data_IF_890571329051
#
_entry.id   IF_890571329051
#
_cell.length_a   1.000
_cell.length_b   1.000
_cell.length_c   1.000
_cell.angle_alpha   90.00
_cell.angle_beta   90.00
_cell.angle_gamma   90.00
#
_symmetry.space_group_name_H-M   'P 1'
#
loop_
_entity.id
_entity.type
_entity.pdbx_description
1 polymer ?
#
# COMPACT_ATOMS: atom_id res chain seq x y z
N UNK A 1 -10.83 15.28 -0.94
CA UNK A 1 -9.91 15.43 0.76
C UNK A 1 -10.43 14.32 1.40
N UNK A 2 -10.20 13.65 2.40
CA UNK A 2 -10.02 12.85 3.41
C UNK A 2 -11.13 13.61 4.04
N UNK A 3 -12.44 12.75 4.41
CA UNK A 3 -13.09 13.41 5.28
C UNK A 3 -13.13 13.23 7.15
N UNK A 4 -13.43 13.86 7.43
CA UNK A 4 -13.86 13.80 9.17
C UNK A 4 -13.95 11.94 10.33
N UNK A 5 -15.20 11.89 9.15
CA UNK A 5 -15.59 10.11 9.57
C UNK A 5 -14.84 9.36 9.02
N UNK A 6 -13.56 9.44 8.31
CA UNK A 6 -12.91 8.56 7.85
C UNK A 6 -12.23 7.82 9.30
N UNK A 7 -12.08 8.85 10.19
CA UNK A 7 -11.48 8.15 11.35
C UNK A 7 -12.47 7.02 11.86
N UNK A 8 -13.50 7.03 12.21
CA UNK A 8 -14.53 6.46 12.69
C UNK A 8 -14.89 4.89 11.62
N UNK A 9 -14.96 5.21 10.48
CA UNK A 9 -15.07 3.93 9.37
C UNK A 9 -13.80 3.13 9.07
N UNK A 10 -12.80 3.99 9.46
CA UNK A 10 -11.73 3.35 8.07
C UNK A 10 -11.38 3.44 7.42
N UNK A 11 -12.80 3.76 6.67
CA UNK A 11 -12.59 3.88 4.53
C UNK A 11 -13.68 4.99 3.99
N UNK A 12 -12.84 5.95 3.16
CA UNK A 12 -14.04 6.95 2.43
C UNK A 12 -14.19 6.27 0.85
N UNK A 13 -15.46 6.47 -0.01
CA UNK A 13 -15.41 6.52 -0.92
C UNK A 13 -15.97 7.74 -1.40
N UNK A 14 -15.16 8.29 -2.97
CA UNK A 14 -15.14 9.33 -3.45
C UNK A 14 -15.58 9.27 -4.73
N UNK A 15 -17.08 8.91 -5.37
CA UNK A 15 -17.06 9.14 -6.31
C UNK A 15 -17.02 9.95 -7.71
N UNK A 16 -16.72 9.71 -8.72
CA UNK A 16 -16.19 11.14 -9.61
C UNK A 16 -17.73 11.18 -10.63
N UNK A 17 -18.75 10.28 -10.42
CA UNK A 17 -19.87 10.71 -11.05
C UNK A 17 -20.17 9.65 -12.09
N UNK A 18 -19.46 8.50 -12.73
CA UNK A 18 -18.96 7.41 -13.73
C UNK A 18 -19.26 6.40 -12.69
N UNK A 19 -20.06 5.54 -13.37
CA UNK A 19 -20.26 3.93 -12.25
C UNK A 19 -19.09 3.38 -12.78
N UNK A 20 -17.75 2.90 -11.79
CA UNK A 20 -16.79 2.14 -11.87
C UNK A 20 -16.97 0.88 -12.92
N UNK A 21 -16.56 0.77 -13.98
CA UNK A 21 -16.25 -1.02 -14.10
C UNK A 21 -15.35 -1.42 -13.83
N UNK A 22 -14.27 -0.95 -13.46
CA UNK A 22 -12.94 -1.33 -13.53
C UNK A 22 -12.41 -0.93 -12.16
N UNK A 23 -11.11 -1.46 -11.59
CA UNK A 23 -10.22 -0.84 -10.26
C UNK A 23 -9.03 -1.15 -10.37
N UNK A 24 -8.13 -0.29 -9.51
CA UNK A 24 -6.72 -0.47 -9.45
C UNK A 24 -6.75 -0.36 -7.79
N UNK A 25 -5.56 -1.17 -7.24
CA UNK A 25 -5.17 -1.03 -5.84
C UNK A 25 -3.76 -0.39 -6.10
N UNK A 26 -3.89 0.97 -5.43
CA UNK A 26 -2.75 1.14 -4.74
C UNK A 26 -2.70 1.69 -3.34
N UNK A 27 -1.37 1.12 -2.53
CA UNK A 27 -1.05 1.20 -1.53
C UNK A 27 0.81 0.88 -1.24
N UNK A 28 1.14 1.16 -0.32
CA UNK A 28 2.55 0.76 0.45
C UNK A 28 2.82 -0.64 0.30
N UNK A 29 3.86 -0.98 0.13
CA UNK A 29 4.57 -2.66 0.28
C UNK A 29 3.35 -2.62 1.96
N UNK A 30 3.54 -4.00 2.43
CA UNK A 30 2.70 -4.33 3.38
C UNK A 30 1.27 -3.60 4.05
N UNK A 31 0.90 -3.00 3.10
CA UNK A 31 -0.64 -2.12 3.31
C UNK A 31 -1.71 -2.89 3.32
N UNK A 32 -1.73 -4.25 2.88
CA UNK A 32 -2.82 -5.39 2.51
C UNK A 32 -3.35 -5.32 1.31
N UNK A 33 -2.50 -4.31 0.56
CA UNK A 33 -3.44 -4.08 -1.27
C UNK A 33 -3.65 -5.50 -1.93
N UNK A 34 -3.29 -7.15 -1.87
CA UNK A 34 -3.48 -7.53 -2.18
C UNK A 34 -5.13 -8.28 -1.69
N UNK A 35 -5.11 -8.20 -0.30
CA UNK A 35 -6.25 -8.63 0.57
C UNK A 35 -7.55 -7.68 -0.59
N UNK A 36 -7.48 -6.47 -0.30
CA UNK A 36 -8.51 -5.39 -0.82
C UNK A 36 -8.49 -5.54 -2.26
N UNK A 37 -7.61 -5.88 -2.97
CA UNK A 37 -8.16 -6.43 -4.42
C UNK A 37 -8.82 -8.07 -4.02
N UNK A 38 -8.27 -8.71 -3.91
CA UNK A 38 -9.16 -10.11 -3.75
C UNK A 38 -10.61 -10.00 -3.26
N UNK A 39 -11.03 -9.11 -1.80
CA UNK A 39 -12.23 -8.83 -1.66
C UNK A 39 -13.24 -8.39 -2.60
N UNK A 40 -12.78 -7.34 -3.09
CA UNK A 40 -13.65 -6.23 -3.65
C UNK A 40 -13.77 -7.30 -5.28
N UNK A 41 -12.27 -7.64 -5.98
CA UNK A 41 -12.63 -8.55 -7.16
C UNK A 41 -13.44 -10.23 -7.03
N UNK A 42 -13.53 -10.29 -5.69
CA UNK A 42 -14.51 -11.21 -5.17
C UNK A 42 -16.28 -11.10 -4.91
N UNK A 43 -16.31 -10.11 -4.80
CA UNK A 43 -17.69 -9.42 -4.21
C UNK A 43 -18.17 -8.21 -5.15
N UNK A 44 -17.33 -7.69 -5.93
CA UNK A 44 -18.11 -6.63 -7.09
C UNK A 44 -18.15 -6.96 -8.18
N UNK A 45 -18.63 -6.25 -8.91
CA UNK A 45 -18.70 -6.21 -10.51
C UNK A 45 -17.44 -5.99 -11.16
N UNK A 46 -17.00 -5.18 -10.33
CA UNK A 46 -15.54 -4.60 -10.92
C UNK A 46 -14.80 -5.63 -10.93
N UNK A 47 -13.87 -5.00 -12.68
CA UNK A 47 -12.65 -6.04 -12.59
C UNK A 47 -11.61 -5.48 -12.46
N UNK A 48 -10.21 -6.25 -11.55
CA UNK A 48 -9.62 -6.02 -11.44
C UNK A 48 -8.11 -5.25 -12.04
N UNK A 49 -7.20 -4.38 -12.16
CA UNK A 49 -6.92 -4.33 -13.29
C UNK A 49 -4.73 -3.69 -12.74
N UNK A 50 -4.07 -3.96 -13.37
CA UNK A 50 -2.84 -3.71 -13.32
C UNK A 50 -2.48 -2.23 -14.22
N UNK A 51 -3.07 -2.32 -15.03
CA UNK A 51 -2.26 -1.20 -16.37
C UNK A 51 -2.08 0.57 -15.56
N UNK A 52 -2.41 1.31 -14.60
CA UNK A 52 -2.29 2.46 -14.19
C UNK A 52 -0.61 2.34 -13.17
N UNK A 53 0.10 1.02 -13.83
CA UNK A 53 1.25 1.01 -13.42
C UNK A 53 1.64 0.62 -12.08
N UNK A 54 2.94 0.40 -11.31
CA UNK A 54 3.22 -0.63 -10.71
C UNK A 54 2.70 0.05 -8.91
N UNK A 55 1.53 -1.08 -8.38
CA UNK A 55 0.44 -0.50 -7.21
C UNK A 55 1.30 0.05 -5.89
N UNK A 56 3.12 -0.37 -5.38
CA UNK A 56 3.15 0.19 -4.45
C UNK A 56 4.19 1.54 -4.92
N UNK A 57 4.00 1.79 -6.57
CA UNK A 57 5.29 3.16 -6.72
C UNK A 57 4.30 4.29 -6.39
N UNK A 58 4.89 5.41 -6.98
CA UNK A 58 4.43 6.24 -7.32
C UNK A 58 3.41 6.44 -8.48
N UNK A 59 2.01 7.75 -8.22
CA UNK A 59 1.59 7.96 -9.17
C UNK A 59 2.62 8.69 -10.24
N UNK A 60 2.42 7.54 -11.52
CA UNK A 60 2.98 7.93 -12.83
C UNK A 60 2.03 7.52 -14.14
N UNK A 61 0.76 7.64 -13.67
CA UNK A 61 -0.17 7.54 -14.87
C UNK A 61 -0.29 9.14 -15.87
N UNK A 62 -0.13 7.97 -17.13
CA UNK A 62 -0.55 9.67 -18.39
C UNK A 62 -2.06 9.73 -18.15
N UNK A 63 -3.21 9.04 -17.83
CA UNK A 63 -4.80 9.19 -17.80
C UNK A 63 -5.19 8.00 -16.69
N UNK A 64 -5.85 8.66 -15.86
CA UNK A 64 -7.09 7.60 -15.10
C UNK A 64 -8.30 7.76 -15.99
N UNK A 65 -8.89 6.64 -16.23
CA UNK A 65 -9.85 6.85 -17.13
C UNK A 65 -11.60 6.38 -16.56
N UNK A 66 -12.48 7.59 -16.64
CA UNK A 66 -13.22 7.56 -15.40
C UNK A 66 -14.38 6.64 -14.96
N UNK A 67 -14.36 5.52 -15.37
CA UNK A 67 -14.55 4.12 -15.35
C UNK A 67 -13.69 2.91 -14.54
N UNK A 68 -12.67 3.75 -14.05
CA UNK A 68 -11.52 2.99 -13.10
C UNK A 68 -11.58 3.71 -11.87
N UNK A 69 -12.07 3.03 -10.87
CA UNK A 69 -11.76 3.41 -9.67
C UNK A 69 -10.07 2.93 -9.14
N UNK A 70 -10.00 4.07 -8.26
CA UNK A 70 -8.62 4.16 -7.81
C UNK A 70 -8.78 3.11 -6.41
N UNK A 71 -8.30 2.28 -5.78
CA UNK A 71 -8.51 1.93 -4.09
C UNK A 71 -7.01 2.14 -3.49
N UNK A 72 -7.19 3.15 -3.00
CA UNK A 72 -5.96 3.38 -1.87
C UNK A 72 -5.82 2.28 -0.29
N UNK A 73 -5.05 2.06 -0.07
CA UNK A 73 -4.74 1.25 1.37
C UNK A 73 -3.72 1.54 1.91
N UNK A 74 -3.82 1.84 3.21
CA UNK A 74 -2.68 2.58 3.95
C UNK A 74 -2.69 1.06 5.35
N UNK A 75 -1.88 1.12 6.52
CA UNK A 75 -2.06 0.75 7.47
C UNK A 75 -1.41 0.85 8.56
N UNK A 76 -1.58 0.58 10.07
CA UNK A 76 -0.74 1.03 10.97
C UNK A 76 0.59 1.54 10.85
N UNK A 77 1.34 2.58 11.32
CA UNK A 77 3.16 2.64 10.98
C UNK A 77 3.67 1.16 11.59
N UNK A 78 3.35 0.85 12.83
CA UNK A 78 3.82 0.30 13.63
C UNK A 78 4.26 -1.48 13.23
N UNK A 79 2.73 -1.76 12.83
CA UNK A 79 2.17 -3.12 12.10
C UNK A 79 2.91 -3.34 10.72
N UNK A 80 2.72 -2.10 9.94
CA UNK A 80 3.08 -1.86 8.62
C UNK A 80 4.86 -2.13 8.72
N UNK A 81 5.58 -1.47 9.37
CA UNK A 81 7.13 -1.56 9.76
C UNK A 81 7.49 -2.54 10.18
N UNK A 82 7.16 -3.42 11.52
CA UNK A 82 7.19 -4.75 11.58
C UNK A 82 7.40 -5.77 10.09
N UNK A 83 6.21 -5.45 9.53
CA UNK A 83 5.55 -6.63 7.90
C UNK A 83 6.72 -6.52 6.95
N UNK A 84 7.56 -4.88 6.71
CA UNK A 84 8.35 -4.45 6.24
C UNK A 84 9.72 -5.07 6.68
N UNK A 85 10.13 -4.99 7.76
CA UNK A 85 10.90 -5.59 7.89
C UNK A 85 10.93 -7.23 8.09
N UNK A 86 9.79 -7.94 8.10
CA UNK A 86 9.67 -9.28 7.87
C UNK A 86 10.30 -9.85 6.90
N UNK A 87 9.11 -9.04 5.49
CA UNK A 87 9.46 -9.28 4.21
C UNK A 87 10.15 -8.42 3.58
N UNK A 88 11.15 -7.67 3.13
CA UNK A 88 11.72 -6.79 2.82
C UNK A 88 12.14 -6.98 1.43
N UNK A 89 10.61 -7.21 0.70
CA UNK A 89 10.28 -7.05 -0.92
C UNK A 89 11.56 -6.33 -1.65
N UNK A 90 12.34 -6.73 -2.40
CA UNK A 90 13.24 -5.71 -3.00
C UNK A 90 13.94 -5.09 -2.08
N UNK A 91 14.55 -5.72 -1.22
CA UNK A 91 15.40 -5.00 -0.57
C UNK A 91 16.98 -5.75 -0.93
N UNK A 92 18.04 -4.83 -1.49
CA UNK A 92 19.21 -5.81 -1.67
C UNK A 92 19.92 -6.43 -0.76
N UNK A 93 20.49 -7.09 -0.60
CA UNK A 93 21.22 -8.24 0.15
C UNK A 93 21.48 -7.43 1.56
N UNK A 94 22.26 -6.48 1.83
CA UNK A 94 22.91 -5.68 2.44
C UNK A 94 21.36 -5.03 3.35
N UNK A 95 20.88 -4.88 2.88
CA UNK A 95 19.64 -3.91 3.90
C UNK A 95 19.01 -5.31 4.54
N UNK A 96 18.48 -6.61 3.63
CA UNK A 96 17.90 -7.98 4.48
C UNK A 96 18.71 -8.57 5.70
N UNK A 97 20.16 -8.10 5.65
CA UNK A 97 20.72 -8.59 6.94
C UNK A 97 20.35 -7.32 8.37
N UNK A 98 20.19 -6.35 8.45
CA UNK A 98 20.22 -5.31 9.24
C UNK A 98 18.76 -6.00 10.47
N UNK A 99 19.22 -5.80 11.23
CA UNK A 99 17.71 -6.06 12.67
C UNK A 99 16.92 -4.76 12.37
N UNK A 100 16.19 -5.35 12.96
CA UNK A 100 14.84 -4.33 12.61
C UNK A 100 14.81 -2.73 12.93
N UNK A 101 15.81 -2.38 14.24
CA UNK A 101 16.39 -0.99 14.63
C UNK A 101 17.08 -0.50 13.51
N UNK A 102 18.11 -1.55 13.15
CA UNK A 102 18.73 -0.61 11.78
C UNK A 102 17.86 -0.36 10.72
N UNK A 103 17.38 -1.82 10.75
CA UNK A 103 16.42 -1.63 9.13
C UNK A 103 15.53 -0.21 8.98
N UNK A 104 14.91 0.01 10.03
CA UNK A 104 13.88 1.17 9.98
C UNK A 104 14.73 2.78 9.76
N UNK A 105 16.07 2.38 10.19
CA UNK A 105 17.03 3.86 10.39
C UNK A 105 18.07 4.23 9.24
N UNK A 106 17.86 2.76 8.41
CA UNK A 106 18.79 2.82 6.88
C UNK A 106 17.96 3.39 6.11
N UNK A 107 18.82 4.32 4.67
CA UNK A 107 17.94 4.71 3.74
C UNK A 107 17.58 3.53 3.36
N UNK A 108 16.26 4.16 2.31
CA UNK A 108 15.39 3.21 1.73
C UNK A 108 15.74 2.82 0.71
N UNK A 109 16.56 1.44 0.30
CA UNK A 109 17.12 0.87 -1.10
C UNK A 109 16.25 -0.55 -0.95
N UNK A 110 16.20 -0.20 -2.84
CA UNK A 110 15.43 -1.42 -3.16
C UNK A 110 15.75 -1.27 -4.82
N UNK A 111 15.80 -2.74 -5.36
CA UNK A 111 16.57 -3.01 -6.49
C UNK A 111 15.33 -3.67 -7.67
N UNK A 112 15.90 -3.44 -9.04
CA UNK A 112 14.79 -4.42 -9.73
C UNK A 112 15.23 -6.03 -9.63
N UNK A 113 14.80 -6.98 -9.29
CA UNK A 113 15.78 -7.86 -8.40
C UNK A 113 14.59 -9.05 -9.39
N UNK A 114 13.83 -9.32 -9.70
CA UNK A 114 13.04 -10.39 -10.61
C UNK A 114 12.50 -10.25 -11.70
N UNK A 115 12.66 -10.62 -12.66
CA UNK A 115 11.91 -10.82 -13.87
C UNK A 115 10.23 -10.85 -13.71
N UNK A 116 9.71 -11.89 -12.79
CA UNK A 116 8.28 -11.66 -12.58
C UNK A 116 7.94 -10.46 -11.97
N UNK A 117 8.42 -9.69 -11.42
CA UNK A 117 7.97 -8.26 -10.97
C UNK A 117 8.50 -7.41 -11.90
N UNK A 118 9.68 -7.06 -12.63
CA UNK A 118 10.18 -6.26 -13.47
C UNK A 118 10.46 -6.53 -14.98
N UNK A 119 9.51 -7.27 -16.02
CA UNK A 119 10.06 -8.21 -17.07
C UNK A 119 10.52 -7.13 -18.34
N UNK A 120 10.11 -5.85 -18.15
CA UNK A 120 11.01 -4.87 -18.92
C UNK A 120 12.52 -4.67 -18.35
N UNK A 121 12.44 -4.34 -17.21
CA UNK A 121 13.77 -4.07 -17.00
C UNK A 121 15.18 -4.72 -17.37
N UNK A 122 14.54 -6.51 -16.87
CA UNK A 122 15.39 -7.25 -17.73
C UNK A 122 15.94 -7.16 -18.90
N UNK A 123 14.89 -6.95 -19.87
CA UNK A 123 15.06 -6.66 -21.52
C UNK A 123 16.34 -5.89 -21.80
N UNK A 124 16.07 -4.70 -20.37
CA UNK A 124 17.20 -3.64 -20.93
C UNK A 124 18.55 -3.86 -19.99
N UNK A 125 18.64 -4.97 -19.74
CA UNK A 125 20.22 -4.83 -19.11
C UNK A 125 20.04 -4.64 -17.22
N UNK A 126 18.54 -4.03 -16.85
CA UNK A 126 18.68 -3.25 -15.41
C UNK A 126 18.34 -4.30 -14.65
N UNK A 127 18.86 -5.24 -14.48
CA UNK A 127 18.67 -6.15 -13.44
C UNK A 127 19.57 -5.85 -12.18
N UNK A 128 19.24 -5.74 -10.72
CA UNK A 128 19.76 -5.43 -9.89
C UNK A 128 20.46 -3.76 -9.38
N UNK A 129 19.94 -3.09 -10.52
CA UNK A 129 19.65 -1.61 -10.36
C UNK A 129 18.74 -1.24 -9.78
N UNK A 130 19.31 -0.16 -9.06
CA UNK A 130 18.24 0.88 -8.40
C UNK A 130 16.80 0.88 -8.79
N UNK A 131 15.68 0.10 -7.77
CA UNK A 131 14.34 0.62 -8.31
C UNK A 131 13.76 2.30 -8.20
N UNK A 132 13.40 2.81 -9.51
CA UNK A 132 13.26 4.52 -9.29
C UNK A 132 11.98 4.14 -9.07
N UNK A 133 10.52 3.45 -8.94
CA UNK A 133 9.64 3.53 -8.38
C UNK A 133 9.34 3.80 -6.90
N UNK A 134 10.13 3.42 -6.14
CA UNK A 134 10.95 3.64 -4.89
C UNK A 134 11.36 4.85 -4.53
N UNK A 135 12.20 5.84 -5.12
CA UNK A 135 12.79 6.54 -5.04
C UNK A 135 12.00 7.79 -5.04
N UNK A 136 12.54 8.79 -4.46
CA UNK A 136 11.65 10.14 -4.66
C UNK A 136 11.53 10.88 -6.14
N UNK A 137 9.90 10.91 -6.43
CA UNK A 137 10.05 11.05 -7.66
C UNK A 137 10.04 12.34 -8.32
N UNK A 138 10.61 13.14 -7.46
CA UNK A 138 10.76 14.52 -7.84
C UNK A 138 12.45 14.92 -8.11
N UNK A 139 13.25 14.28 -7.25
CA UNK A 139 14.71 14.13 -6.74
C UNK A 139 15.47 13.08 -7.29
N UNK A 140 15.39 11.77 -7.36
CA UNK A 140 15.34 10.55 -7.89
C UNK A 140 16.27 10.39 -6.85
N UNK A 141 16.81 10.54 -5.73
CA UNK A 141 17.47 10.19 -4.19
C UNK A 141 16.67 9.05 -3.55
N UNK A 142 17.22 8.21 -2.52
CA UNK A 142 17.15 7.40 -2.20
C UNK A 142 16.19 7.90 -0.76
N UNK A 143 15.19 7.72 0.25
CA UNK A 143 14.83 8.29 1.19
C UNK A 143 15.34 7.85 2.19
N UNK A 144 16.03 9.22 3.28
CA UNK A 144 16.50 8.57 4.28
C UNK A 144 16.32 7.60 5.58
N UNK A 145 15.60 7.26 5.45
CA UNK A 145 14.27 6.23 6.28
C UNK A 145 12.94 5.72 6.05
N UNK A 146 12.72 4.30 6.33
CA UNK A 146 11.50 3.77 6.20
C UNK A 146 9.94 5.02 6.05
N UNK A 147 10.32 5.82 7.17
CA UNK A 147 9.30 6.14 7.53
C UNK A 147 9.64 7.61 6.73
N UNK A 148 10.26 8.37 6.07
CA UNK A 148 10.69 9.27 5.04
C UNK A 148 9.93 8.96 3.84
N UNK A 149 9.99 7.49 3.73
CA UNK A 149 9.66 6.71 2.68
C UNK A 149 7.79 6.70 3.04
N UNK A 150 7.87 6.49 4.00
CA UNK A 150 6.10 6.27 4.35
C UNK A 150 5.65 7.97 4.13
N UNK A 151 5.98 9.05 4.59
CA UNK A 151 5.59 10.25 4.86
C UNK A 151 5.48 10.95 3.45
N UNK A 152 6.03 10.96 2.15
CA UNK A 152 5.72 10.62 0.47
C UNK A 152 4.72 9.68 -0.25
N UNK A 153 4.83 8.22 0.02
CA UNK A 153 3.91 7.67 -0.02
C UNK A 153 2.14 7.73 0.25
N UNK A 154 2.12 8.24 1.44
CA UNK A 154 0.76 8.68 2.06
C UNK A 154 0.19 9.60 1.36
N UNK A 155 1.11 11.12 1.30
CA UNK A 155 1.14 12.27 0.89
C UNK A 155 0.44 11.65 -1.03
N UNK A 156 1.58 10.74 -1.84
CA UNK A 156 1.11 10.47 -3.02
C UNK A 156 -0.48 9.67 -3.25
N UNK A 157 -0.58 8.67 -2.08
CA UNK A 157 -1.89 8.12 -1.91
C UNK A 157 -3.26 9.35 -1.88
N UNK A 158 -3.27 10.57 -1.10
CA UNK A 158 -3.77 11.15 -0.69
C UNK A 158 -3.85 12.47 -1.61
N UNK A 159 -3.28 11.94 -2.66
CA UNK A 159 -3.08 13.22 -3.74
C UNK A 159 -4.20 12.47 -5.26
N UNK A 160 -4.29 11.13 -4.54
CA UNK A 160 -5.59 10.79 -5.37
C UNK A 160 -6.98 11.64 -5.49
N UNK A 161 -7.64 12.01 -4.54
CA UNK A 161 -8.45 12.52 -4.86
C UNK A 161 -8.52 14.17 -5.35
N UNK A 162 -7.51 14.51 -6.19
CA UNK A 162 -7.24 15.82 -6.84
C UNK A 162 -7.04 15.59 -8.24
N UNK A 163 -7.27 14.21 -8.80
CA UNK A 163 -7.08 13.55 -9.80
C UNK A 163 -8.18 13.66 -11.07
N UNK A 164 -9.73 13.93 -10.29
CA UNK A 164 -10.82 13.55 -11.41
C UNK A 164 -11.52 12.44 -11.34
N UNK A 165 -10.90 11.47 -10.28
CA UNK A 165 -11.29 9.65 -10.69
C UNK A 165 -12.00 9.22 -8.96
N UNK A 166 -12.77 8.35 -9.42
CA UNK A 166 -13.16 7.52 -8.03
C UNK A 166 -12.25 7.10 -7.10
N UNK A 167 -12.34 7.54 -5.87
CA UNK A 167 -11.46 7.08 -5.28
C UNK A 167 -11.76 5.86 -3.99
N UNK A 168 -11.06 5.18 -3.72
CA UNK A 168 -11.95 4.58 -2.23
C UNK A 168 -10.58 4.16 -1.75
N UNK A 169 -10.23 5.05 -0.41
CA UNK A 169 -9.54 5.26 0.39
C UNK A 169 -9.73 3.98 1.51
N UNK A 170 -9.16 3.56 2.38
CA UNK A 170 -9.30 2.24 3.51
C UNK A 170 -7.76 2.11 4.15
N UNK A 171 -8.37 1.70 5.73
CA UNK A 171 -7.23 1.22 6.57
C UNK A 171 -7.69 -0.46 6.06
N UNK A 172 -6.33 -1.11 5.95
CA UNK A 172 -6.45 -2.13 5.65
C UNK A 172 -7.01 -3.19 7.03
N UNK A 173 -6.71 -2.95 8.73
CA UNK A 173 -7.46 -3.11 9.62
C UNK A 173 -8.84 -3.12 9.64
N UNK A 174 -9.69 -1.56 9.27
CA UNK A 174 -10.68 -1.57 9.46
C UNK A 174 -11.27 -2.68 8.70
N UNK A 175 -10.91 -3.01 6.95
CA UNK A 175 -11.36 -3.34 5.97
C UNK A 175 -11.59 -5.27 6.55
N UNK A 176 -10.39 -5.67 7.38
CA UNK A 176 -10.25 -7.27 7.97
C UNK A 176 -11.34 -7.24 8.60
N UNK A 177 -11.50 -6.12 9.70
CA UNK A 177 -12.85 -5.89 10.88
C UNK A 177 -13.56 -6.61 10.04
N UNK A 178 -14.51 -5.85 9.21
CA UNK A 178 -15.53 -5.80 8.72
C UNK A 178 -15.60 -5.55 7.17
N UNK A 179 -14.80 -7.14 6.33
CA UNK A 179 -15.02 -6.87 4.89
C UNK A 179 -16.31 -6.87 4.44
N UNK A 180 -17.45 -6.98 4.79
CA UNK A 180 -18.53 -7.69 4.09
C UNK A 180 -19.02 -6.25 4.23
N UNK A 181 -19.17 -5.23 5.29
CA UNK A 181 -19.67 -4.54 5.35
C UNK A 181 -19.42 -3.41 4.72
N UNK A 182 -17.45 -3.52 4.66
CA UNK A 182 -16.59 -2.85 3.25
C UNK A 182 -17.05 -2.44 2.02
N UNK A 183 -17.83 -3.76 1.62
CA UNK A 183 -18.05 -4.41 0.35
C UNK A 183 -19.60 -3.44 0.16
N UNK A 184 -20.37 -3.67 1.00
CA UNK A 184 -21.57 -3.44 0.56
C UNK A 184 -22.04 -1.78 0.45
N UNK A 185 -20.59 -0.82 1.49
CA UNK A 185 -20.61 0.51 1.53
C UNK A 185 -19.75 0.82 0.45
N UNK A 186 -19.15 -0.10 -0.15
CA UNK A 186 -18.57 0.35 -1.58
C UNK A 186 -19.50 0.48 -3.14
N UNK A 187 -20.24 -0.36 -3.08
CA UNK A 187 -21.16 -1.05 -4.13
C UNK A 187 -22.44 -0.10 -3.74
N UNK A 188 -22.55 0.15 -2.82
CA UNK A 188 -23.63 1.44 -2.35
C UNK A 188 -23.28 2.81 -3.12
N UNK A 189 -22.02 3.15 -2.66
CA UNK A 189 -21.40 4.49 -2.76
C UNK A 189 -21.06 4.63 -4.74
N UNK A 190 -20.97 3.45 -5.12
CA UNK A 190 -20.77 3.84 -6.18
C UNK A 190 -21.37 3.60 -7.09
N UNK A 191 -23.14 3.36 -6.74
CA UNK A 191 -24.08 3.34 -7.50
C UNK A 191 -23.87 1.37 -8.10
N UNK A 192 -22.94 0.43 -7.57
CA UNK A 192 -22.81 -0.79 -8.29
C UNK A 192 -23.85 -2.32 -8.34
N UNK A 193 -23.96 -2.62 -9.85
CA UNK A 193 -25.04 -4.07 -9.12
C UNK A 193 -25.00 -4.71 -8.13
N UNK A 194 -25.60 -5.26 -7.26
CA UNK A 194 -25.54 -6.39 -6.44
C UNK A 194 -25.27 -7.46 -7.46
N UNK A 195 -24.08 -8.17 -7.14
CA UNK A 195 -23.55 -10.09 -7.53
C UNK A 195 -24.76 -10.81 -6.73
N UNK A 196 -25.29 -11.37 -8.03
CA UNK A 196 -26.12 -12.53 -7.31
C UNK A 196 -25.96 -13.11 -6.23
N UNK A 197 -24.34 -13.85 -6.20
CA UNK A 197 -24.10 -14.40 -5.27
C UNK A 197 -23.59 -13.99 -3.96
N UNK A 198 -23.61 -14.74 -2.85
CA UNK A 198 -23.39 -14.21 -1.39
C UNK A 198 -22.09 -13.56 -1.08
N UNK A 199 -21.68 -12.97 0.24
CA UNK A 199 -20.22 -12.68 0.45
C UNK A 199 -19.50 -13.80 0.48
N UNK A 200 -17.82 -13.65 -0.07
CA UNK A 200 -17.50 -14.49 -0.39
C UNK A 200 -16.11 -13.89 0.62
N UNK A 201 -15.83 -14.48 1.71
CA UNK A 201 -14.75 -13.98 2.41
C UNK A 201 -13.44 -14.41 2.04
N UNK A 202 -11.89 -13.92 2.36
CA UNK A 202 -10.70 -14.53 2.22
C UNK A 202 -10.44 -15.05 3.64
N UNK A 203 -9.65 -16.46 3.51
CA UNK A 203 -9.39 -17.30 4.44
C UNK A 203 -7.99 -17.17 4.31
N UNK A 204 -7.31 -16.78 3.39
CA UNK A 204 -6.04 -17.49 3.01
C UNK A 204 -5.19 -16.52 2.92
N UNK A 205 -3.95 -16.65 3.84
CA UNK A 205 -2.81 -15.71 3.98
C UNK A 205 -1.91 -15.09 2.32
N UNK A 206 -2.37 -13.50 2.44
CA UNK A 206 -1.44 -13.68 1.22
C UNK A 206 0.06 -12.75 1.16
N UNK A 207 0.34 -13.00 0.23
CA UNK A 207 1.78 -12.32 0.58
C UNK A 207 2.62 -13.10 1.43
N UNK A 208 2.62 -14.72 1.40
CA UNK A 208 3.56 -15.23 2.65
C UNK A 208 4.83 -15.85 1.45
N UNK A 209 4.65 -15.50 -0.09
CA UNK A 209 5.89 -16.73 -0.58
C UNK A 209 7.14 -15.45 -0.82
N UNK A 210 7.20 -14.67 0.49
CA UNK A 210 9.01 -13.93 0.19
C UNK A 210 9.76 -15.06 -0.16
N UNK A 211 10.60 -14.83 -0.88
CA UNK A 211 11.97 -15.57 -1.13
C UNK A 211 13.22 -14.55 -0.91
N UNK A 212 14.08 -14.76 0.08
CA UNK A 212 14.68 -13.48 0.57
C UNK A 212 16.05 -13.99 -0.33
N UNK A 213 16.76 -12.86 -0.23
CA UNK A 213 18.26 -13.05 -0.82
C UNK A 213 19.70 -13.04 -0.10
N UNK A 214 19.07 -13.45 1.31
CA UNK A 214 20.35 -13.67 2.27
C UNK A 214 19.99 -14.67 3.19
N UNK A 215 20.34 -15.71 4.22
CA UNK A 215 20.31 -16.74 4.85
C UNK A 215 21.32 -16.99 5.76
N UNK A 216 20.98 -17.16 7.06
CA UNK A 216 20.19 -16.61 7.78
C UNK A 216 19.56 -14.85 7.89
N UNK A 217 18.55 -14.69 7.95
CA UNK A 217 18.17 -13.22 8.08
C UNK A 217 17.70 -13.12 9.89
N UNK A 218 18.15 -11.63 10.46
CA UNK A 218 17.69 -11.39 11.80
C UNK A 218 15.89 -11.85 11.79
N UNK A 219 15.75 -11.91 13.24
CA UNK A 219 14.02 -12.09 13.27
C UNK A 219 13.53 -11.09 13.65
N UNK A 220 12.55 -10.79 13.31
CA UNK A 220 11.28 -9.40 13.46
C UNK A 220 10.81 -9.61 14.74
N UNK A 221 11.23 -8.29 14.97
CA UNK A 221 10.58 -8.31 16.73
C UNK A 221 9.05 -8.60 16.49
N UNK A 222 8.24 -9.28 17.89
CA UNK A 222 6.98 -9.34 17.68
C UNK A 222 5.65 -8.30 17.79
N UNK A 223 6.94 -7.20 18.55
CA UNK A 223 6.10 -6.20 18.80
C UNK A 223 6.95 -4.76 18.40
N UNK A 224 6.78 -3.56 18.03
CA UNK A 224 7.69 -2.65 17.95
C UNK A 224 7.96 -2.51 19.26
N UNK A 225 9.35 -2.34 19.75
CA UNK A 225 10.45 -1.90 20.91
C UNK A 225 9.94 -0.33 21.26
N UNK A 226 9.63 -0.12 22.48
CA UNK A 226 9.67 1.54 22.95
C UNK A 226 10.53 2.32 22.48
N UNK A 227 12.09 2.47 22.05
CA UNK A 227 12.97 3.28 21.35
C UNK A 227 13.08 3.05 19.84
N UNK A 228 12.18 2.52 19.61
CA UNK A 228 11.93 2.68 17.80
C UNK A 228 10.81 2.95 17.79
N UNK A 229 9.41 2.51 18.66
CA UNK A 229 8.52 3.36 18.84
C UNK A 229 8.51 5.23 18.56
N UNK A 230 9.92 5.62 19.93
CA UNK A 230 9.97 7.39 19.60
C UNK A 230 10.73 7.72 18.70
N UNK A 231 11.34 6.61 17.95
CA UNK A 231 12.39 6.82 16.67
C UNK A 231 11.28 7.13 15.50
N UNK A 232 10.14 6.10 15.11
CA UNK A 232 9.04 6.07 14.64
C UNK A 232 8.30 7.62 14.62
N UNK A 233 7.47 7.52 15.90
CA UNK A 233 6.96 9.36 15.71
C UNK A 233 7.38 9.80 15.51
N UNK A 234 9.07 10.79 16.14
CA UNK A 234 10.04 11.41 15.43
C UNK A 234 9.55 11.51 13.84
N UNK A 235 9.51 10.60 13.39
CA UNK A 235 10.01 10.50 12.08
C UNK A 235 8.68 10.75 11.66
N UNK A 236 7.54 10.38 11.63
CA UNK A 236 5.98 10.56 10.91
C UNK A 236 5.89 11.92 11.04
N UNK A 237 5.03 11.95 9.84
CA UNK A 237 3.64 13.21 9.88
C UNK A 237 2.84 12.74 10.95
N UNK A 238 2.24 13.41 12.07
CA UNK A 238 1.48 13.29 13.00
C UNK A 238 -0.03 13.95 12.18
N UNK A 239 0.50 15.04 11.54
CA UNK A 239 -0.79 15.46 11.16
C UNK A 239 -1.16 14.42 10.06
N UNK A 240 -0.69 13.82 9.19
CA UNK A 240 -1.05 12.93 8.11
C UNK A 240 -1.42 11.60 8.36
N UNK A 241 -0.72 11.02 9.76
CA UNK A 241 -1.22 10.05 10.17
C UNK A 241 -2.70 10.24 11.07
N UNK A 242 -2.85 11.32 11.69
CA UNK A 242 -4.12 11.86 12.43
C UNK A 242 -5.13 11.56 11.26
N UNK A 243 -4.94 12.49 9.77
CA UNK A 243 -5.92 12.67 9.11
C UNK A 243 -6.57 10.80 8.88
N UNK A 244 -5.66 9.99 8.70
CA UNK A 244 -5.85 8.90 8.29
C UNK A 244 -6.22 7.60 9.79
N UNK A 245 -6.77 8.58 10.96
CA UNK A 245 -6.99 7.67 11.98
C UNK A 245 -6.08 7.06 13.07
N UNK A 246 -5.06 7.21 12.88
CA UNK A 246 -3.79 6.83 13.41
C UNK A 246 -3.32 7.82 14.44
N UNK A 247 -3.07 6.84 15.69
CA UNK A 247 -2.08 7.96 16.64
C UNK A 247 -1.32 7.22 17.11
N UNK A 248 -0.36 7.60 17.85
CA UNK A 248 1.03 6.77 18.27
C UNK A 248 1.23 7.40 19.56
N UNK A 249 0.70 6.97 20.49
CA UNK A 249 1.16 7.63 22.28
C UNK A 249 2.06 6.10 22.77
#
# INVERSE_FOLDING_TARGET
MIGQDFRETGWQIAPNGVIPTQFQVFGERSSGTNYVKRILGRNTVMQPIEDLGWKHGFPQMTAIPAHVAVVCVVRDARDWSLSMHAKPWHCPPQMQVLEFAEFIRAPWATIADRKRYFPQVQALGGLGLPLQLDRDPLTGVPFANLYALRRAKLAALLSFYNRGCTVVFCRMENVIAAPQRFVTEVQAELGLASPEQDFRPIHKRLGSRFLPSVTPRPATPKAMPDADLDFMTTQLDSAQEALLGYGYT
#
